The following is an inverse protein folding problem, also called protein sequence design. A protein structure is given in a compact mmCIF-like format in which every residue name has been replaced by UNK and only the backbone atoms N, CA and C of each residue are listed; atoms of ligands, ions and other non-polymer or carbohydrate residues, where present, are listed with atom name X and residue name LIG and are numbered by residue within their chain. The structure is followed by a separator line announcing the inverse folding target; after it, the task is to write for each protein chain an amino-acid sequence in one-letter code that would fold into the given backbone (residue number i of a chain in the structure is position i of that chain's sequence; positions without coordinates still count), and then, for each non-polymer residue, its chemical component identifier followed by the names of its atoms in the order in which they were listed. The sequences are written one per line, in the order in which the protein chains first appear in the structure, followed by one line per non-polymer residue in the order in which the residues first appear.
data_IF_224720652651
#
_entry.id   IF_224720652651
#
_cell.length_a   1.000
_cell.length_b   1.000
_cell.length_c   1.000
_cell.angle_alpha   90.00
_cell.angle_beta   90.00
_cell.angle_gamma   90.00
#
_symmetry.space_group_name_H-M   'P 1'
#
loop_
_entity.id
_entity.type
_entity.pdbx_description
1 polymer ?
#
# COMPACT_ATOMS: atom_id res chain seq x y z
N UNK A 1 -10.67 -1.46 10.25
CA UNK A 1 -9.74 -1.79 9.51
C UNK A 1 -8.53 -2.15 10.28
N UNK A 2 -8.13 -0.74 10.99
CA UNK A 2 -6.72 -0.25 11.25
C UNK A 2 -6.44 -1.07 12.60
N UNK A 3 -7.80 -1.09 13.71
CA UNK A 3 -7.10 -1.42 14.47
C UNK A 3 -6.55 -2.53 15.27
N UNK A 4 -5.80 -3.81 14.52
CA UNK A 4 -4.70 -4.76 14.77
C UNK A 4 -3.74 -3.90 14.38
N UNK A 5 -3.29 -3.07 13.61
CA UNK A 5 -2.28 -2.33 13.33
C UNK A 5 -1.83 -1.83 14.68
N UNK A 6 -2.69 -1.25 15.45
CA UNK A 6 -2.46 -0.27 16.37
C UNK A 6 -2.46 -1.23 18.14
N UNK A 7 -3.22 -2.19 17.98
CA UNK A 7 -3.84 -3.35 18.55
C UNK A 7 -1.73 -4.27 19.28
N UNK A 8 -1.50 -4.68 18.51
CA UNK A 8 -0.06 -5.27 17.77
C UNK A 8 1.23 -4.46 17.82
N UNK A 9 1.43 -3.28 17.38
CA UNK A 9 2.61 -2.57 16.95
C UNK A 9 2.77 -1.02 17.71
N UNK A 10 1.57 -0.64 18.26
CA UNK A 10 0.95 0.84 19.27
C UNK A 10 1.44 1.67 17.95
N UNK A 11 1.13 1.67 16.89
CA UNK A 11 0.96 2.52 15.42
C UNK A 11 0.04 2.69 14.92
N UNK A 12 -0.27 3.70 14.77
CA UNK A 12 -1.61 4.47 13.89
C UNK A 12 -1.13 4.40 12.13
N UNK A 13 -2.04 3.70 11.22
CA UNK A 13 -1.39 3.76 10.03
C UNK A 13 -2.47 5.25 9.76
N UNK A 14 -1.60 5.93 8.91
CA UNK A 14 -1.67 7.49 8.23
C UNK A 14 -2.87 7.07 6.88
N UNK A 15 -2.72 6.36 6.24
CA UNK A 15 -3.14 5.75 5.19
C UNK A 15 -3.85 4.58 4.72
N UNK A 16 -4.37 4.02 3.89
CA UNK A 16 -4.60 2.76 3.96
C UNK A 16 -5.13 2.60 2.26
N UNK A 17 -4.46 1.94 1.47
CA UNK A 17 -4.76 2.28 0.01
C UNK A 17 -5.13 0.78 -0.46
N UNK A 18 -6.16 0.95 -0.66
CA UNK A 18 -6.73 -0.77 -1.29
C UNK A 18 -6.35 -0.62 -2.99
N UNK A 19 -5.99 -1.33 -3.55
CA UNK A 19 -6.08 -1.91 -4.84
C UNK A 19 -5.93 -3.04 -5.52
N UNK A 20 -6.66 -2.78 -6.69
CA UNK A 20 -6.30 -4.31 -7.58
C UNK A 20 -5.61 -5.55 -7.30
N UNK A 21 -5.66 -6.59 -8.28
CA UNK A 21 -4.99 -7.43 -7.72
C UNK A 21 -3.83 -7.15 -8.82
N UNK A 22 -2.38 -7.50 -8.44
CA UNK A 22 -1.69 -7.14 -10.30
C UNK A 22 -0.87 -5.57 -10.54
N UNK A 23 -1.93 -4.99 -9.72
CA UNK A 23 -1.62 -3.17 -9.81
C UNK A 23 -0.16 -2.91 -8.82
N UNK A 24 0.52 -3.35 -8.30
CA UNK A 24 1.18 -3.52 -7.30
C UNK A 24 2.42 -3.62 -8.28
N UNK A 25 3.69 -2.65 -7.91
CA UNK A 25 5.05 -2.80 -9.07
C UNK A 25 5.60 -3.92 -8.31
N UNK A 26 5.92 -5.15 -8.94
CA UNK A 26 6.85 -6.26 -8.38
C UNK A 26 8.21 -5.86 -9.05
N UNK A 27 9.07 -6.99 -9.06
CA UNK A 27 10.38 -7.33 -9.41
C UNK A 27 10.16 -8.29 -10.69
N UNK A 28 10.83 -8.51 -11.14
CA UNK A 28 11.22 -10.09 -12.35
C UNK A 28 11.17 -11.14 -11.37
N UNK A 29 11.59 -11.29 -10.76
CA UNK A 29 11.71 -12.18 -9.16
C UNK A 29 9.90 -12.33 -8.72
N UNK A 30 9.32 -11.30 -8.54
CA UNK A 30 7.52 -11.49 -7.86
C UNK A 30 7.70 -10.82 -6.75
N UNK A 31 8.90 -9.81 -6.28
CA UNK A 31 8.95 -9.23 -4.74
C UNK A 31 8.40 -7.99 -5.31
N UNK A 32 7.47 -7.70 -4.08
CA UNK A 32 7.60 -6.13 -3.98
C UNK A 32 8.06 -4.77 -4.09
N UNK A 33 8.15 -4.24 -5.13
CA UNK A 33 9.28 -2.80 -5.48
C UNK A 33 8.74 -1.91 -4.11
N UNK A 34 8.85 -2.08 -2.80
CA UNK A 34 8.49 -0.91 -2.23
C UNK A 34 8.91 0.28 -2.44
N UNK A 35 10.02 1.07 -2.96
CA UNK A 35 10.11 2.15 -3.86
C UNK A 35 9.60 2.94 -4.68
N UNK A 36 9.23 1.92 -5.50
CA UNK A 36 8.17 2.55 -6.59
C UNK A 36 6.39 2.56 -6.50
N UNK A 37 6.08 1.60 -5.45
CA UNK A 37 4.67 2.15 -4.48
C UNK A 37 4.93 3.57 -3.62
N UNK A 38 6.15 3.25 -2.89
CA UNK A 38 5.93 4.60 -2.41
C UNK A 38 6.07 6.29 -3.21
N UNK A 39 6.62 6.25 -4.09
CA UNK A 39 6.59 7.30 -5.00
C UNK A 39 5.12 7.06 -6.12
N UNK A 40 4.53 6.06 -6.30
CA UNK A 40 2.94 6.36 -6.40
C UNK A 40 2.10 6.74 -5.73
N UNK A 41 2.24 6.45 -4.49
CA UNK A 41 1.48 6.67 -3.64
C UNK A 41 1.34 8.29 -3.53
N UNK A 42 2.66 9.16 -3.64
CA UNK A 42 2.83 10.12 -3.32
C UNK A 42 2.41 11.05 -4.08
N UNK A 43 2.41 10.45 -5.21
CA UNK A 43 1.93 10.82 -6.88
C UNK A 43 0.52 10.71 -7.06
N UNK A 44 -0.37 9.99 -6.12
CA UNK A 44 -1.92 9.82 -6.00
C UNK A 44 -1.84 8.61 -7.57
N UNK A 45 -1.10 7.82 -7.84
CA UNK A 45 -1.25 7.16 -9.11
C UNK A 45 -1.65 5.77 -8.73
N UNK A 46 -1.95 5.18 -8.06
CA UNK A 46 -2.78 4.24 -7.13
C UNK A 46 -4.63 4.25 -7.53
N UNK A 47 -4.87 3.49 -8.45
CA UNK A 47 -6.29 3.65 -8.42
C UNK A 47 -6.93 2.70 -7.41
N UNK A 48 -7.32 3.40 -6.61
CA UNK A 48 -8.03 2.87 -4.83
C UNK A 48 -9.35 2.61 -5.20
N UNK A 49 -9.68 0.96 -4.42
CA UNK A 49 -11.25 0.70 -4.76
C UNK A 49 -11.99 0.71 -4.04
N UNK A 50 -11.06 1.87 -2.76
CA UNK A 50 -12.62 2.35 -1.43
C UNK A 50 -12.64 3.76 -1.53
N UNK A 51 -12.53 4.37 -3.13
CA UNK A 51 -13.11 5.71 -3.62
C UNK A 51 -14.39 5.58 -3.98
#
# INVERSE_FOLDING_TARGET
MTAAISNSHGLSAADLVLVAPGSIPITTSGKVRRSACAEQYRHGQFVRLDA
#
